data_IF_140948255012
#
_entry.id   IF_140948255012
#
_cell.length_a   1.000
_cell.length_b   1.000
_cell.length_c   1.000
_cell.angle_alpha   90.00
_cell.angle_beta   90.00
_cell.angle_gamma   90.00
#
_symmetry.space_group_name_H-M   'P 1'
#
loop_
_entity.id
_entity.type
_entity.pdbx_description
1 polymer ?
#
# COMPACT_ATOMS: atom_id res chain seq x y z
N UNK A 1 -7.76 4.16 17.45
CA UNK A 1 -8.64 5.75 16.74
C UNK A 1 -8.88 5.76 16.17
N UNK A 2 -9.89 6.57 15.92
CA UNK A 2 -10.93 6.62 14.89
C UNK A 2 -10.25 6.53 13.44
N UNK A 3 -10.40 5.80 12.42
CA UNK A 3 -10.35 5.56 11.24
C UNK A 3 -10.52 6.76 10.34
N UNK A 4 -9.27 6.93 9.91
CA UNK A 4 -9.83 8.41 9.06
C UNK A 4 -10.02 7.86 7.46
N UNK A 5 -11.36 7.27 7.03
CA UNK A 5 -11.27 6.56 5.85
C UNK A 5 -10.86 7.87 4.49
N UNK A 6 -11.24 9.54 5.08
CA UNK A 6 -11.03 10.61 4.34
C UNK A 6 -9.72 10.13 3.32
N UNK A 7 -8.78 10.21 4.00
CA UNK A 7 -7.18 10.15 3.17
C UNK A 7 -6.95 8.67 2.58
N UNK A 8 -7.33 7.66 2.55
CA UNK A 8 -7.63 6.66 1.60
C UNK A 8 -8.32 7.06 0.14
N UNK A 9 -9.79 7.47 0.59
CA UNK A 9 -10.71 7.60 -0.29
C UNK A 9 -10.10 8.77 -1.48
N UNK A 10 -9.25 9.81 -0.52
CA UNK A 10 -8.58 10.86 -1.32
C UNK A 10 -7.21 10.10 -2.22
N UNK A 11 -6.85 9.13 -1.54
CA UNK A 11 -5.70 8.58 -2.16
C UNK A 11 -6.67 7.48 -3.37
N UNK A 12 -7.75 6.91 -3.32
CA UNK A 12 -7.94 6.41 -4.37
C UNK A 12 -8.39 7.46 -5.56
N UNK A 13 -9.02 8.79 -5.38
CA UNK A 13 -9.74 9.73 -6.66
C UNK A 13 -7.98 9.87 -6.94
N UNK A 14 -6.84 10.39 -6.34
CA UNK A 14 -5.91 10.41 -7.06
C UNK A 14 -4.93 8.95 -8.08
N UNK A 15 -5.47 7.93 -7.10
CA UNK A 15 -4.94 6.90 -8.15
C UNK A 15 -6.20 6.84 -9.30
N UNK A 16 -7.43 6.99 -9.36
CA UNK A 16 -8.07 7.23 -10.46
C UNK A 16 -7.89 8.36 -11.51
N UNK A 17 -7.44 9.54 -11.03
CA UNK A 17 -6.59 10.75 -11.64
C UNK A 17 -5.64 9.84 -12.45
N UNK A 18 -4.67 9.27 -11.98
CA UNK A 18 -3.56 8.88 -12.46
C UNK A 18 -3.49 7.88 -13.45
N UNK A 19 -4.63 6.85 -13.26
CA UNK A 19 -4.56 5.96 -14.49
C UNK A 19 -5.69 6.37 -15.67
N UNK A 20 -6.40 7.80 -15.37
CA UNK A 20 -7.37 8.19 -16.41
C UNK A 20 -6.30 8.27 -17.38
N UNK A 21 -6.96 7.83 -18.97
CA UNK A 21 -6.43 7.91 -20.31
C UNK A 21 -5.49 6.60 -20.57
N UNK A 22 -4.73 5.82 -19.18
CA UNK A 22 -3.59 5.11 -20.17
C UNK A 22 -4.35 3.93 -21.33
N UNK A 23 -3.37 3.65 -21.66
CA UNK A 23 -3.81 3.18 -23.00
C UNK A 23 -3.08 2.12 -23.12
N UNK A 24 -3.32 0.91 -23.79
CA UNK A 24 -3.25 -0.83 -23.44
C UNK A 24 -1.52 -1.13 -24.05
N UNK A 25 -0.81 -0.07 -24.48
CA UNK A 25 1.10 -0.33 -24.58
C UNK A 25 1.54 0.57 -23.07
N UNK A 26 0.65 1.28 -22.28
CA UNK A 26 0.87 1.74 -21.39
C UNK A 26 1.20 1.16 -20.03
N UNK A 27 -0.40 0.32 -20.32
CA UNK A 27 -0.46 -1.10 -19.35
C UNK A 27 0.42 -2.24 -19.07
N UNK A 28 0.64 -2.17 -20.49
CA UNK A 28 1.39 -3.40 -20.24
C UNK A 28 3.55 -3.42 -20.39
N UNK A 29 3.55 -1.95 -20.83
CA UNK A 29 4.74 -1.50 -20.18
C UNK A 29 5.19 -1.69 -18.76
N UNK A 30 6.47 -2.12 -18.12
CA UNK A 30 7.13 -2.94 -16.86
C UNK A 30 6.77 -1.39 -15.69
N UNK A 31 6.20 -1.80 -14.68
CA UNK A 31 6.20 -0.91 -13.35
C UNK A 31 7.56 -0.86 -13.11
N UNK A 32 7.45 0.51 -11.69
CA UNK A 32 8.94 0.21 -10.70
C UNK A 32 8.90 -1.14 -10.32
N UNK A 33 7.96 -2.02 -10.46
CA UNK A 33 8.19 -3.44 -9.50
C UNK A 33 8.72 -4.94 -10.36
N UNK A 34 10.21 -5.21 -10.16
CA UNK A 34 10.74 -6.27 -10.82
C UNK A 34 9.82 -7.37 -11.66
N UNK A 35 9.63 -7.14 -12.72
CA UNK A 35 8.95 -8.50 -13.27
C UNK A 35 7.22 -7.94 -13.50
N UNK A 36 7.17 -7.00 -13.01
CA UNK A 36 5.39 -6.60 -13.05
C UNK A 36 5.28 -5.89 -14.16
N UNK A 37 4.13 -5.60 -14.70
CA UNK A 37 3.53 -4.49 -15.74
C UNK A 37 2.76 -3.65 -15.08
N UNK A 38 2.00 -2.61 -15.65
CA UNK A 38 1.56 -1.67 -14.68
C UNK A 38 0.39 -2.33 -14.69
N UNK A 39 -0.29 -3.36 -15.48
CA UNK A 39 -1.35 -3.66 -15.41
C UNK A 39 -1.12 -5.25 -14.59
N UNK A 40 -0.36 -5.31 -13.96
CA UNK A 40 -0.07 -6.60 -13.04
C UNK A 40 -0.55 -5.74 -11.81
N UNK A 41 0.08 -4.48 -11.23
CA UNK A 41 0.38 -3.74 -10.43
C UNK A 41 -1.27 -2.91 -10.19
N UNK A 42 -2.49 -2.50 -11.33
CA UNK A 42 -3.48 -2.57 -11.42
C UNK A 42 -4.49 -3.25 -10.90
N UNK A 43 -3.79 -4.65 -11.45
CA UNK A 43 -4.96 -6.08 -11.11
C UNK A 43 -5.00 -6.49 -9.64
N UNK A 44 -3.40 -6.17 -8.97
CA UNK A 44 -3.04 -6.27 -8.13
C UNK A 44 -3.73 -5.14 -7.13
N UNK A 45 -3.95 -4.16 -7.55
CA UNK A 45 -4.71 -2.93 -6.07
C UNK A 45 -6.60 -3.57 -6.69
N UNK A 46 -6.93 -4.18 -7.80
CA UNK A 46 -8.29 -4.47 -7.45
C UNK A 46 -8.55 -5.45 -6.50
N UNK A 47 -7.90 -6.87 -7.10
CA UNK A 47 -7.78 -7.69 -5.93
C UNK A 47 -7.83 -7.65 -4.57
N UNK A 48 -7.01 -6.66 -4.14
CA UNK A 48 -6.47 -6.26 -2.93
C UNK A 48 -8.06 -5.31 -2.38
N UNK A 49 -8.39 -4.88 -3.01
CA UNK A 49 -9.63 -4.08 -2.96
C UNK A 49 -11.10 -4.99 -2.42
N UNK A 50 -10.93 -5.68 -3.40
CA UNK A 50 -12.21 -6.74 -3.20
C UNK A 50 -11.87 -7.80 -2.16
N UNK A 51 -10.68 -8.26 -1.59
CA UNK A 51 -10.38 -8.86 -0.66
C UNK A 51 -10.38 -8.69 0.85
N UNK A 52 -10.36 -7.11 0.90
CA UNK A 52 -10.51 -6.05 1.78
C UNK A 52 -12.28 -6.51 2.25
N UNK A 53 -12.65 -6.05 1.12
CA UNK A 53 -13.87 -5.76 1.31
C UNK A 53 -15.07 -6.64 1.55
N UNK A 54 -14.18 -7.97 1.04
CA UNK A 54 -14.88 -9.20 1.71
C UNK A 54 -14.74 -9.59 2.82
N UNK A 55 -13.24 -8.94 3.52
CA UNK A 55 -12.87 -9.41 4.94
C UNK A 55 -13.96 -8.42 6.02
N UNK A 56 -14.46 -7.26 5.18
CA UNK A 56 -15.05 -6.24 5.82
C UNK A 56 -16.36 -6.66 6.52
N UNK A 57 -16.74 -7.30 5.39
CA UNK A 57 -18.44 -8.08 5.34
C UNK A 57 -18.53 -9.25 5.94
N UNK A 58 -17.32 -9.91 6.15
CA UNK A 58 -17.55 -11.31 6.93
C UNK A 58 -17.09 -10.47 8.81
N UNK A 59 -16.56 -10.01 8.65
CA UNK A 59 -16.41 -9.63 9.89
C UNK A 59 -17.56 -9.04 10.76
N UNK A 60 -18.88 -8.18 10.16
CA UNK A 60 -19.48 -7.65 10.05
C UNK A 60 -21.14 -8.74 10.50
N UNK A 61 -20.57 -9.04 9.88
CA UNK A 61 -21.46 -10.69 10.04
C UNK A 61 -20.82 -11.88 11.47
N UNK A 62 -19.86 -11.09 12.41
CA UNK A 62 -19.22 -11.77 12.83
C UNK A 62 -18.45 -13.02 12.32
N UNK A 63 -17.82 -13.53 11.21
CA UNK A 63 -17.52 -14.29 10.63
C UNK A 63 -16.06 -14.33 10.63
N UNK A 64 -15.43 -14.77 10.67
CA UNK A 64 -13.81 -15.14 10.05
C UNK A 64 -13.71 -15.86 8.50
N UNK A 65 -13.00 -15.13 7.32
CA UNK A 65 -12.64 -15.61 6.27
C UNK A 65 -11.20 -15.19 5.66
N UNK A 66 -10.93 -16.51 4.94
CA UNK A 66 -8.69 -15.95 3.93
C UNK A 66 -8.96 -14.66 3.36
N UNK A 67 -8.02 -14.31 3.45
CA UNK A 67 -7.66 -13.02 2.37
C UNK A 67 -8.35 -13.48 1.15
N UNK A 68 -7.50 -14.82 1.06
CA UNK A 68 -7.33 -15.31 -0.46
C UNK A 68 -7.97 -16.45 -0.42
N UNK A 69 -9.25 -16.94 -1.55
CA UNK A 69 -9.40 -17.98 -1.01
C UNK A 69 -8.02 -19.43 -2.13
N UNK A 70 -7.44 -20.26 -1.59
CA UNK A 70 -6.59 -20.76 -2.02
C UNK A 70 -5.27 -19.83 -1.91
N UNK A 71 -4.88 -19.48 -0.99
CA UNK A 71 -3.98 -18.11 -0.75
C UNK A 71 -3.16 -17.62 -1.62
N UNK A 72 -2.11 -17.38 -1.22
CA UNK A 72 -0.95 -16.89 -2.22
C UNK A 72 -0.78 -17.00 -3.38
N UNK A 73 -0.81 -18.18 -3.65
CA UNK A 73 -1.00 -19.02 -5.23
C UNK A 73 -1.72 -18.56 -5.66
N UNK A 74 -3.23 -18.63 -5.51
CA UNK A 74 -4.58 -18.46 -6.22
C UNK A 74 -4.24 -16.58 -6.50
N UNK A 75 -4.10 -16.39 -5.42
CA UNK A 75 -3.77 -14.85 -5.58
C UNK A 75 -2.68 -14.28 -6.53
N UNK A 76 -1.40 -15.19 -6.93
CA UNK A 76 -0.34 -14.91 -7.67
C UNK A 76 -1.52 -15.12 -9.36
N UNK A 77 -1.72 -16.45 -9.23
CA UNK A 77 -2.17 -16.74 -10.52
C UNK A 77 -3.53 -15.87 -11.07
N UNK A 78 -4.09 -15.06 -9.99
CA UNK A 78 -5.22 -14.08 -10.40
C UNK A 78 -4.72 -13.23 -11.11
N UNK A 79 -3.73 -12.40 -10.48
CA UNK A 79 -2.76 -11.37 -10.65
C UNK A 79 -2.21 -11.52 -12.46
N UNK A 80 -1.75 -12.77 -12.40
CA UNK A 80 -0.90 -12.65 -13.98
C UNK A 80 -2.16 -13.32 -14.67
N UNK A 81 -3.52 -14.00 -14.50
CA UNK A 81 -4.73 -13.92 -15.50
C UNK A 81 -5.07 -12.82 -16.02
N UNK A 82 -5.03 -11.70 -14.95
CA UNK A 82 -5.78 -10.17 -15.19
C UNK A 82 -4.93 -8.94 -16.08
N UNK A 83 -3.60 -9.36 -15.25
CA UNK A 83 -2.69 -7.99 -15.91
C UNK A 83 -2.57 -7.57 -17.66
N UNK A 84 -3.39 -8.61 -18.65
CA UNK A 84 -3.31 -8.31 -19.89
C UNK A 84 -4.73 -8.05 -20.01
N UNK A 85 -5.50 -7.54 -19.45
CA UNK A 85 -6.79 -6.86 -19.76
C UNK A 85 -6.12 -5.39 -20.51
N UNK A 86 -7.72 -5.23 -21.16
CA UNK A 86 -7.11 -3.68 -21.99
C UNK A 86 -7.02 -2.74 -20.87
N UNK A 87 -6.58 -1.62 -20.84
CA UNK A 87 -6.27 -0.49 -19.65
C UNK A 87 -7.31 0.04 -19.50
N UNK A 88 -8.38 0.19 -20.10
CA UNK A 88 -9.61 0.81 -19.49
C UNK A 88 -10.22 -0.51 -18.95
N UNK A 89 -10.42 -1.39 -18.88
CA UNK A 89 -10.96 -2.53 -18.13
C UNK A 89 -10.27 -2.40 -16.82
N UNK A 90 -8.71 -2.69 -17.13
CA UNK A 90 -8.25 -2.57 -15.47
C UNK A 90 -8.49 -1.16 -14.55
N UNK A 91 -8.31 -0.01 -15.22
CA UNK A 91 -9.08 1.36 -14.49
C UNK A 91 -10.03 1.29 -14.41
N UNK A 92 -11.15 0.77 -15.01
CA UNK A 92 -12.64 0.54 -14.55
C UNK A 92 -12.66 -0.44 -13.33
N UNK A 93 -11.61 -1.56 -13.33
CA UNK A 93 -11.71 -2.56 -12.01
C UNK A 93 -11.14 -1.98 -10.58
N UNK A 94 -10.03 -1.28 -10.89
CA UNK A 94 -9.26 -0.66 -9.75
C UNK A 94 -10.19 0.94 -9.34
N UNK A 95 -11.12 1.57 -10.00
CA UNK A 95 -12.30 2.48 -9.43
C UNK A 95 -13.09 1.70 -8.95
N UNK A 96 -13.73 0.90 -9.84
CA UNK A 96 -15.19 -0.21 -9.10
C UNK A 96 -14.78 -0.61 -7.66
N UNK A 97 -13.50 -1.42 -7.55
CA UNK A 97 -13.34 -2.32 -6.27
C UNK A 97 -13.36 -1.00 -5.27
N UNK A 98 -11.96 -0.11 -5.39
CA UNK A 98 -12.15 1.14 -4.48
C UNK A 98 -13.57 1.44 -4.09
N UNK A 99 -14.61 1.77 -4.81
CA UNK A 99 -16.01 2.29 -4.17
C UNK A 99 -16.85 1.36 -3.24
N UNK A 100 -16.55 0.27 -3.99
CA UNK A 100 -17.38 -0.88 -3.32
C UNK A 100 -16.63 -1.33 -2.07
N UNK A 101 -15.43 -0.85 -2.00
CA UNK A 101 -14.63 -1.36 -0.42
C UNK A 101 -15.35 -0.14 0.25
N UNK A 102 -15.42 0.95 0.00
CA UNK A 102 -15.60 2.15 0.87
C UNK A 102 -16.98 2.15 1.53
N UNK A 103 -17.76 1.76 0.14
CA UNK A 103 -19.29 1.25 0.30
C UNK A 103 -19.53 0.51 1.76
N UNK A 104 -18.40 -0.89 1.59
CA UNK A 104 -17.99 -1.73 2.69
C UNK A 104 -18.14 -1.24 4.21
N UNK A 105 -16.94 -0.45 3.90
CA UNK A 105 -16.49 0.12 5.14
C UNK A 105 -17.16 1.14 5.43
N UNK A 106 -18.33 1.98 5.05
CA UNK A 106 -19.50 3.18 5.17
C UNK A 106 -20.09 1.96 6.15
N UNK A 107 -20.71 1.00 5.74
CA UNK A 107 -21.55 0.45 6.75
C UNK A 107 -20.77 -0.07 8.47
N UNK A 108 -19.69 0.10 8.56
CA UNK A 108 -19.11 -0.51 9.53
C UNK A 108 -19.60 0.42 10.70
N UNK A 109 -20.05 0.27 12.13
CA UNK A 109 -20.51 0.99 12.83
C UNK A 109 -19.03 1.59 14.25
N UNK A 110 -18.71 2.48 14.56
CA UNK A 110 -18.03 2.93 15.28
C UNK A 110 -17.03 2.01 16.51
N UNK A 111 -17.79 1.18 16.69
CA UNK A 111 -17.20 0.32 17.65
C UNK A 111 -16.90 -1.18 16.98
N UNK A 112 -17.25 -1.33 15.77
CA UNK A 112 -17.20 -2.44 14.57
C UNK A 112 -15.40 -2.67 14.27
N UNK A 113 -14.72 -1.69 14.53
CA UNK A 113 -13.64 -0.99 13.87
C UNK A 113 -12.40 -2.05 14.15
N UNK A 114 -12.74 -2.84 15.75
CA UNK A 114 -11.78 -3.41 16.40
C UNK A 114 -11.61 -4.86 16.32
N UNK A 115 -13.20 -5.14 15.34
CA UNK A 115 -13.42 -6.63 14.94
C UNK A 115 -12.37 -7.79 14.49
N UNK A 116 -12.25 -8.87 14.99
CA UNK A 116 -10.75 -9.28 13.98
C UNK A 116 -10.87 -9.99 12.56
N UNK A 117 -10.26 -10.07 11.88
CA UNK A 117 -9.75 -10.38 10.66
C UNK A 117 -8.59 -11.33 10.46
N UNK A 118 -8.95 -12.05 9.41
CA UNK A 118 -7.71 -13.00 9.12
C UNK A 118 -6.27 -12.42 8.55
N UNK A 119 -6.89 -11.26 8.00
CA UNK A 119 -5.92 -10.82 6.88
C UNK A 119 -4.72 -9.98 8.69
N UNK A 120 -3.28 -10.85 8.03
CA UNK A 120 -2.27 -10.60 9.02
C UNK A 120 -2.95 -10.71 10.63
N UNK A 121 -3.57 -11.70 11.18
CA UNK A 121 -4.30 -11.76 12.33
C UNK A 121 -4.46 -10.33 13.09
N UNK A 122 -5.20 -9.20 12.04
CA UNK A 122 -5.26 -7.99 12.79
C UNK A 122 -6.96 -7.67 12.93
N UNK A 123 -7.32 -6.47 12.94
CA UNK A 123 -9.06 -5.79 12.85
C UNK A 123 -8.88 -4.93 11.33
N UNK A 124 -10.31 -4.73 11.37
CA UNK A 124 -10.51 -3.85 10.59
C UNK A 124 -10.18 -2.37 10.49
N UNK A 125 -9.70 -2.04 11.31
CA UNK A 125 -8.90 -0.95 11.29
C UNK A 125 -7.84 -0.76 10.91
N UNK A 126 -6.96 -2.13 11.19
CA UNK A 126 -5.53 -2.45 10.35
C UNK A 126 -5.70 -3.07 9.12
N UNK A 127 -7.16 -3.46 8.18
CA UNK A 127 -7.12 -3.22 6.94
C UNK A 127 -7.41 -2.07 6.01
N UNK A 128 -7.75 -0.92 6.77
CA UNK A 128 -7.84 0.56 6.21
C UNK A 128 -6.68 0.72 6.40
N UNK A 129 -5.67 0.87 7.28
CA UNK A 129 -4.60 1.43 7.08
C UNK A 129 -3.55 0.51 5.95
N UNK A 130 -3.41 -0.78 6.24
CA UNK A 130 -3.09 -1.58 4.79
C UNK A 130 -3.22 -1.16 3.53
N UNK A 131 -4.61 -1.30 2.82
CA UNK A 131 -5.06 -0.31 1.78
C UNK A 131 -4.33 0.91 1.53
N UNK A 132 -4.03 1.88 2.63
CA UNK A 132 -3.92 2.82 2.50
C UNK A 132 -2.44 3.17 1.86
N UNK A 133 -1.17 2.10 2.64
CA UNK A 133 -0.17 1.62 1.85
C UNK A 133 0.19 1.30 0.76
N UNK A 134 -0.99 0.52 0.54
CA UNK A 134 -1.04 -0.41 -0.99
C UNK A 134 -1.42 0.87 -1.87
N UNK A 135 -2.11 1.85 -1.89
CA UNK A 135 -2.81 2.97 -2.49
C UNK A 135 -1.29 3.46 -2.97
N UNK A 136 -0.94 4.35 -1.75
CA UNK A 136 -0.17 5.42 -1.94
C UNK A 136 1.34 4.75 -2.67
N UNK A 137 1.96 3.49 -2.05
CA UNK A 137 3.06 2.98 -2.45
C UNK A 137 3.18 2.40 -4.12
N UNK A 138 1.51 1.56 -4.24
CA UNK A 138 1.46 1.18 -5.48
C UNK A 138 1.24 2.26 -6.66
N UNK A 139 0.94 3.55 -6.10
CA UNK A 139 0.68 4.71 -7.21
C UNK A 139 2.32 5.23 -8.14
N UNK A 140 3.08 4.97 -6.66
CA UNK A 140 4.77 5.41 -7.47
C UNK A 140 4.99 4.50 -7.90
N UNK A 141 4.98 3.36 -7.61
CA UNK A 141 5.45 2.05 -8.36
C UNK A 141 4.85 1.73 -10.25
N UNK A 142 3.70 2.54 -10.15
CA UNK A 142 3.02 2.39 -11.61
C UNK A 142 4.13 3.34 -12.26
N UNK A 143 4.83 3.40 -11.98
CA UNK A 143 6.19 4.61 -12.52
C UNK A 143 5.29 5.29 -14.14
N UNK A 144 3.94 6.27 -14.00
CA UNK A 144 3.70 7.09 -14.55
C UNK A 144 3.31 8.38 -14.14
N UNK A 145 4.61 8.86 -13.61
CA UNK A 145 4.70 10.22 -13.02
C UNK A 145 5.34 10.60 -11.72
N UNK A 146 5.42 11.03 -11.00
CA UNK A 146 6.04 11.69 -9.54
C UNK A 146 4.48 11.76 -8.63
N UNK A 147 4.18 10.46 -7.93
CA UNK A 147 3.87 10.18 -6.44
C UNK A 147 4.27 11.58 -5.63
N UNK A 148 3.37 12.22 -4.82
CA UNK A 148 4.00 12.93 -3.83
C UNK A 148 3.13 12.15 -2.52
N UNK A 149 2.88 11.91 -1.74
CA UNK A 149 3.11 11.15 -0.85
C UNK A 149 2.91 12.40 0.19
N UNK A 150 1.39 12.34 0.81
CA UNK A 150 1.12 13.50 1.80
C UNK A 150 2.47 13.77 3.35
N UNK A 151 2.30 15.00 4.05
CA UNK A 151 3.31 14.37 5.31
C UNK A 151 2.34 13.55 6.20
N UNK A 152 1.36 13.48 6.17
CA UNK A 152 1.00 12.40 7.12
C UNK A 152 1.14 11.33 7.04
N UNK A 153 0.92 10.97 5.38
CA UNK A 153 1.37 9.28 4.84
C UNK A 153 3.22 9.38 4.90
N UNK A 154 3.80 9.91 4.90
CA UNK A 154 5.02 9.97 5.33
C UNK A 154 5.45 9.64 7.19
N UNK A 155 4.55 10.45 7.41
CA UNK A 155 4.90 10.04 9.19
C UNK A 155 4.57 8.81 9.40
N UNK A 156 3.25 8.14 9.33
CA UNK A 156 2.94 7.16 9.27
C UNK A 156 3.67 5.81 8.50
N UNK A 157 4.26 6.57 7.32
CA UNK A 157 4.84 5.06 6.49
C UNK A 157 6.12 4.82 7.65
N UNK A 158 6.83 5.87 7.72
CA UNK A 158 8.13 5.80 8.50
C UNK A 158 8.00 5.06 9.92
N UNK A 159 6.88 5.35 10.39
CA UNK A 159 6.64 4.69 11.75
C UNK A 159 6.32 3.24 11.55
N UNK A 160 5.25 2.89 10.34
CA UNK A 160 5.43 1.66 9.98
C UNK A 160 6.27 0.83 9.35
N UNK A 161 7.11 1.43 9.04
CA UNK A 161 8.52 0.63 8.63
C UNK A 161 9.89 0.55 9.39
N UNK A 162 9.94 1.08 10.55
CA UNK A 162 10.17 1.24 11.57
C UNK A 162 10.95 -0.37 12.01
N UNK A 163 10.26 -1.68 11.89
CA UNK A 163 10.92 -2.97 12.07
C UNK A 163 11.85 -3.10 10.95
N UNK A 164 11.85 -2.46 9.91
CA UNK A 164 13.12 -2.73 9.11
C UNK A 164 14.55 -2.40 8.97
N UNK A 165 14.88 -1.32 10.37
CA UNK A 165 16.13 -1.06 10.91
C UNK A 165 16.70 -2.08 11.45
N UNK A 166 17.77 -2.92 11.05
CA UNK A 166 18.58 -3.86 11.60
C UNK A 166 18.63 -4.06 13.02
N UNK A 167 18.66 -4.79 13.41
CA UNK A 167 19.17 -4.78 14.92
C UNK A 167 20.55 -4.90 15.21
N UNK A 168 20.56 -3.75 16.33
CA UNK A 168 21.83 -2.99 16.47
C UNK A 168 22.29 -1.65 15.67
N UNK A 169 21.21 -1.33 15.11
CA UNK A 169 21.21 -0.26 14.13
C UNK A 169 20.03 0.96 14.65
N UNK A 170 20.16 1.96 15.05
CA UNK A 170 19.71 2.83 15.46
C UNK A 170 19.51 3.97 14.03
N UNK A 171 18.47 4.44 13.47
CA UNK A 171 18.22 5.66 12.43
C UNK A 171 17.93 6.49 13.06
N UNK A 172 19.52 7.68 13.00
CA UNK A 172 18.91 8.84 13.55
C UNK A 172 18.30 10.50 12.52
N UNK A 173 17.03 10.43 12.55
CA UNK A 173 15.93 11.52 11.42
C UNK A 173 16.39 12.75 12.04
N UNK A 174 15.85 13.92 10.91
CA UNK A 174 15.80 15.09 11.78
C UNK A 174 14.43 14.99 12.97
N UNK A 175 13.60 14.79 13.23
CA UNK A 175 12.50 14.24 14.12
C UNK A 175 12.43 13.24 15.29
N UNK A 176 12.92 12.24 14.98
CA UNK A 176 13.16 11.23 15.45
C UNK A 176 14.07 9.94 15.29
N UNK A 177 14.15 8.63 15.77
CA UNK A 177 15.14 8.06 15.95
C UNK A 177 14.33 6.78 16.07
N UNK A 178 14.71 5.95 15.14
CA UNK A 178 14.06 4.55 14.95
C UNK A 178 15.37 3.01 14.82
N UNK A 179 14.49 2.15 15.71
CA UNK A 179 15.54 1.58 16.11
C UNK A 179 16.75 1.36 17.25
N UNK A 180 17.20 0.80 17.81
CA UNK A 180 18.66 0.74 18.76
C UNK A 180 19.54 0.02 18.17
N UNK A 181 20.67 0.93 18.62
CA UNK A 181 22.29 0.82 18.38
C UNK A 181 23.26 1.47 17.76
N UNK A 182 23.96 1.11 16.79
CA UNK A 182 24.95 1.56 16.48
C UNK A 182 24.22 3.05 15.53
N UNK A 183 24.61 4.57 15.53
CA UNK A 183 23.85 5.06 15.25
C UNK A 183 24.41 5.90 13.70
N UNK A 184 23.20 5.68 12.21
CA UNK A 184 23.13 5.80 11.11
C UNK A 184 22.58 7.21 11.10
N UNK A 185 22.89 8.50 10.78
CA UNK A 185 22.21 9.70 10.45
C UNK A 185 21.94 9.59 9.19
N UNK A 186 21.04 10.37 9.31
CA UNK A 186 20.06 10.19 7.82
C UNK A 186 19.08 11.33 7.36
N UNK A 187 19.86 11.99 6.40
CA UNK A 187 19.13 13.52 6.42
C UNK A 187 18.36 13.70 4.59
N UNK A 188 17.33 14.31 4.83
CA UNK A 188 17.09 14.53 2.94
C UNK A 188 15.54 14.79 3.28
N UNK A 189 14.49 15.35 2.36
CA UNK A 189 13.56 15.55 2.19
C UNK A 189 12.87 14.09 2.98
N UNK A 190 12.03 14.65 4.14
CA UNK A 190 10.70 13.22 4.66
C UNK A 190 10.38 12.13 3.28
N UNK A 191 9.65 12.88 2.40
CA UNK A 191 9.21 11.73 1.56
C UNK A 191 10.35 11.02 0.73
N UNK A 192 11.63 11.50 0.89
CA UNK A 192 12.57 10.91 0.41
C UNK A 192 13.13 9.48 1.03
N UNK A 193 13.17 9.87 2.58
CA UNK A 193 13.19 9.25 3.52
C UNK A 193 12.30 7.95 3.33
N UNK A 194 10.81 8.73 3.14
CA UNK A 194 10.06 7.53 3.54
C UNK A 194 10.22 6.55 2.21
N UNK A 195 10.53 6.76 1.15
CA UNK A 195 10.50 5.96 0.02
C UNK A 195 11.48 5.09 0.26
N UNK A 196 12.94 5.65 0.54
CA UNK A 196 13.97 4.96 1.16
C UNK A 196 13.60 3.57 1.97
N UNK A 197 12.68 3.97 2.88
CA UNK A 197 12.03 2.90 3.91
C UNK A 197 11.39 2.10 3.24
N UNK A 198 10.62 2.28 2.63
CA UNK A 198 9.34 1.44 1.75
C UNK A 198 10.23 0.77 0.51
N UNK A 199 12.69 0.76 0.58
CA UNK A 199 12.90 0.60 -0.80
C UNK A 199 12.55 1.13 -2.01
N UNK A 200 11.93 1.95 -2.43
CA UNK A 200 11.85 3.06 -3.69
C UNK A 200 12.81 3.60 -4.06
N UNK A 201 13.04 4.63 -5.07
CA UNK A 201 13.92 5.57 -5.19
C UNK A 201 13.95 6.46 -4.19
N UNK A 202 14.99 6.91 -4.28
CA UNK A 202 15.68 7.50 -2.85
C UNK A 202 17.13 8.54 -3.02
N UNK A 203 16.99 8.87 -4.32
CA UNK A 203 18.69 9.65 -4.88
C UNK A 203 18.61 10.71 -3.99
N UNK A 204 17.52 11.58 -3.00
CA UNK A 204 17.47 12.60 -2.11
C UNK A 204 18.06 12.49 -0.99
N UNK A 205 18.24 11.06 -0.94
CA UNK A 205 18.69 10.74 0.55
C UNK A 205 19.80 10.95 0.75
N UNK A 206 20.56 11.32 2.15
CA UNK A 206 21.96 11.16 2.31
C UNK A 206 22.15 10.52 3.69
N UNK A 207 22.83 9.52 3.44
CA UNK A 207 23.55 8.86 4.56
C UNK A 207 25.06 8.90 4.75
N UNK A 208 25.02 8.99 6.76
CA UNK A 208 26.58 8.94 7.43
C UNK A 208 27.16 7.83 7.08
N UNK A 209 26.50 6.87 6.76
CA UNK A 209 26.74 5.14 6.45
C UNK A 209 25.49 4.37 5.69
N UNK A 210 25.73 3.72 4.80
CA UNK A 210 24.76 3.15 3.84
C UNK A 210 24.48 1.87 4.56
N UNK A 211 23.38 1.45 4.70
CA UNK A 211 22.88 -0.13 5.24
C UNK A 211 21.57 -0.83 4.65
N UNK A 212 21.38 -1.47 4.31
CA UNK A 212 20.74 -2.45 3.65
C UNK A 212 19.56 -2.69 4.78
N UNK A 213 18.11 -2.36 4.80
CA UNK A 213 17.31 -2.48 5.37
C UNK A 213 16.56 -3.98 5.22
N UNK A 214 16.30 -4.38 6.38
CA UNK A 214 15.57 -5.59 6.67
C UNK A 214 14.15 -6.08 5.75
N UNK A 215 13.82 -6.61 5.71
CA UNK A 215 12.53 -7.62 4.65
C UNK A 215 11.16 -6.62 5.20
N UNK A 216 10.14 -6.53 4.35
CA UNK A 216 8.69 -5.93 4.48
C UNK A 216 8.39 -6.15 5.95
N UNK A 217 7.70 -5.65 6.59
CA UNK A 217 6.93 -6.55 7.78
C UNK A 217 5.32 -6.82 7.62
#
# INVERSE_FOLDING_TARGET
MAVNLDVISAGHARLADLITGLTDDQARAASALPGWSRGHVLTHLAEHAKALKRQTEYALDGKLVDMYDGGLPSRAAAIEAGSGRPASALADDVVQSAKELETAWAAVGPDDWARPVTYRDGTLEGTVLARWREVEIHSADLDLGRVDWSPEFCDYIIGFLSPRVPSGVSVILPDRVLGEGEPVRVSGDPREIAAWLAGRDHSGVTFSRQRELDPWP
#
